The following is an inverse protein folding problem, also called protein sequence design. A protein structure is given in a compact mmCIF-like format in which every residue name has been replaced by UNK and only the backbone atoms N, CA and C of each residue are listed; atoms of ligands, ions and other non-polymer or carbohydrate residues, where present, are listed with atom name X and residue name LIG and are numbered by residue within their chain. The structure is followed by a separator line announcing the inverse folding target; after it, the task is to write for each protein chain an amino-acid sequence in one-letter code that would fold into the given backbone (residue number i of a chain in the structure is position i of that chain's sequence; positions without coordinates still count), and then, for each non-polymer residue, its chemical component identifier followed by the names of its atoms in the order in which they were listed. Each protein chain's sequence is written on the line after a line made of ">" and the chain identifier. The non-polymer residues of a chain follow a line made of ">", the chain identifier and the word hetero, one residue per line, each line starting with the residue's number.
data_IF_578476853762
#
_entry.id   IF_578476853762
#
_cell.length_a   1.000
_cell.length_b   1.000
_cell.length_c   1.000
_cell.angle_alpha   90.00
_cell.angle_beta   90.00
_cell.angle_gamma   90.00
#
_symmetry.space_group_name_H-M   'P 1'
#
loop_
_entity.id
_entity.type
_entity.pdbx_description
1 polymer ?
#
# COMPACT_ATOMS: atom_id res chain seq x y z
N UNK A 1 12.52 -28.77 45.42
CA UNK A 1 13.38 -29.63 44.23
C UNK A 1 12.75 -29.50 43.44
N UNK A 2 13.41 -28.27 41.94
CA UNK A 2 12.51 -28.24 40.53
C UNK A 2 13.58 -27.92 39.65
N UNK A 3 13.24 -28.86 38.86
CA UNK A 3 14.49 -29.01 37.89
C UNK A 3 13.46 -28.53 36.49
N UNK A 4 13.28 -27.93 35.33
CA UNK A 4 12.84 -27.96 34.18
C UNK A 4 13.68 -29.10 32.82
N UNK A 5 12.54 -29.55 32.70
CA UNK A 5 12.46 -30.17 31.77
C UNK A 5 12.30 -29.67 29.70
N UNK A 6 13.90 -29.57 29.71
CA UNK A 6 14.15 -29.72 27.86
C UNK A 6 12.90 -29.56 26.84
N UNK A 7 12.90 -27.92 26.34
CA UNK A 7 11.87 -27.82 25.22
C UNK A 7 12.41 -28.83 23.56
N UNK A 8 11.67 -29.86 23.05
CA UNK A 8 11.81 -30.12 21.83
C UNK A 8 10.88 -29.04 20.71
N UNK A 9 11.39 -28.02 20.16
CA UNK A 9 11.03 -27.75 18.86
C UNK A 9 10.99 -28.32 17.71
N UNK A 10 10.16 -29.37 17.45
CA UNK A 10 9.96 -30.12 16.35
C UNK A 10 9.79 -28.97 14.59
N UNK A 11 10.39 -28.93 13.98
CA UNK A 11 10.85 -28.52 12.88
C UNK A 11 8.85 -29.11 11.76
N UNK A 12 8.26 -27.76 11.46
CA UNK A 12 7.50 -28.25 10.21
C UNK A 12 8.27 -28.33 9.20
N UNK A 13 7.68 -29.50 8.02
CA UNK A 13 8.68 -29.41 6.64
C UNK A 13 7.76 -28.94 5.70
N UNK A 14 8.90 -27.99 4.83
CA UNK A 14 8.98 -26.98 3.90
C UNK A 14 8.41 -27.65 2.16
N UNK A 15 7.76 -28.27 2.55
CA UNK A 15 7.65 -29.03 0.62
C UNK A 15 5.86 -29.28 0.03
N UNK A 16 5.11 -28.07 0.91
CA UNK A 16 4.19 -27.47 -0.42
C UNK A 16 3.86 -26.28 -0.42
N UNK A 17 4.60 -25.74 -1.44
CA UNK A 17 4.46 -23.93 -2.07
C UNK A 17 5.11 -24.23 -3.40
N UNK A 18 3.88 -23.93 -4.36
CA UNK A 18 4.45 -23.98 -6.01
C UNK A 18 5.50 -23.13 -5.70
N UNK A 19 6.48 -22.87 -6.08
CA UNK A 19 7.30 -22.04 -6.80
C UNK A 19 6.88 -20.85 -7.92
N UNK A 20 6.48 -20.25 -8.26
CA UNK A 20 6.27 -18.58 -8.77
C UNK A 20 7.63 -18.16 -8.70
N UNK A 21 8.48 -18.16 -9.51
CA UNK A 21 9.06 -17.45 -10.20
C UNK A 21 8.99 -15.83 -10.79
N UNK A 22 8.93 -14.61 -9.93
CA UNK A 22 8.63 -13.87 -10.16
C UNK A 22 10.32 -13.20 -10.67
N UNK A 23 10.89 -13.24 -12.22
CA UNK A 23 11.61 -12.36 -13.19
C UNK A 23 11.42 -11.09 -12.90
N UNK A 24 13.13 -10.29 -12.61
CA UNK A 24 12.69 -9.05 -13.11
C UNK A 24 12.28 -8.40 -14.12
N UNK A 25 12.19 -7.24 -14.47
CA UNK A 25 11.44 -6.21 -15.78
C UNK A 25 12.57 -6.20 -16.49
N UNK A 26 12.81 -6.55 -17.44
CA UNK A 26 14.13 -6.07 -18.62
C UNK A 26 13.45 -4.59 -18.87
N UNK A 27 14.35 -3.56 -18.91
CA UNK A 27 13.96 -2.07 -19.63
C UNK A 27 14.05 -2.48 -20.76
N UNK A 28 13.34 -1.65 -21.69
CA UNK A 28 12.97 -1.50 -22.90
C UNK A 28 12.84 0.27 -23.31
N UNK A 29 13.58 0.14 -23.71
CA UNK A 29 14.08 1.89 -24.38
C UNK A 29 13.08 2.27 -25.44
N UNK A 30 11.84 2.64 -25.52
CA UNK A 30 11.48 2.91 -27.42
C UNK A 30 11.41 5.18 -26.65
N UNK A 31 11.86 5.26 -27.84
CA UNK A 31 11.81 6.53 -27.93
C UNK A 31 10.67 7.30 -28.53
N UNK A 32 10.48 8.32 -28.01
CA UNK A 32 9.39 9.31 -28.12
C UNK A 32 9.20 10.07 -29.88
N UNK A 33 8.64 10.34 -30.56
CA UNK A 33 7.94 11.25 -31.45
C UNK A 33 6.77 11.57 -31.56
N UNK A 34 7.28 12.94 -30.90
CA UNK A 34 5.54 14.21 -31.06
C UNK A 34 5.65 14.30 -32.36
N UNK A 35 4.68 14.51 -33.18
CA UNK A 35 3.77 15.62 -33.86
C UNK A 35 2.64 16.02 -33.93
N UNK A 36 2.93 17.39 -33.71
CA UNK A 36 1.87 18.35 -33.46
C UNK A 36 0.98 18.13 -34.75
N UNK A 37 -0.10 18.10 -35.12
CA UNK A 37 -1.09 18.89 -35.89
C UNK A 37 -2.50 19.88 -35.88
N UNK A 38 -2.92 20.91 -35.93
CA UNK A 38 -3.80 21.08 -35.68
C UNK A 38 -4.76 21.16 -36.00
N UNK A 39 -6.17 20.97 -35.95
CA UNK A 39 -7.98 21.68 -36.07
C UNK A 39 -7.94 21.70 -37.58
N UNK A 40 -9.26 21.54 -37.96
CA UNK A 40 -10.21 22.20 -38.10
C UNK A 40 -11.91 21.97 -37.91
N UNK A 41 -12.64 22.51 -37.37
CA UNK A 41 -13.90 22.50 -37.18
C UNK A 41 -15.09 22.60 -38.67
N UNK A 42 -16.22 22.06 -38.58
CA UNK A 42 -17.09 22.49 -39.06
C UNK A 42 -18.78 22.18 -38.53
N UNK A 43 -19.60 22.77 -38.45
CA UNK A 43 -20.83 23.04 -37.83
C UNK A 43 -21.72 22.45 -38.44
N UNK A 44 -22.67 21.60 -38.89
CA UNK A 44 -24.07 21.40 -39.30
C UNK A 44 -25.33 20.83 -38.36
N UNK A 45 -26.36 22.11 -37.79
CA UNK A 45 -27.45 21.66 -37.28
C UNK A 45 -28.11 21.35 -38.62
N UNK A 46 -29.67 20.85 -38.20
CA UNK A 46 -30.88 20.65 -38.08
C UNK A 46 -31.53 19.04 -37.68
N UNK A 47 -32.43 18.70 -37.07
CA UNK A 47 -33.92 19.34 -36.87
C UNK A 47 -34.96 18.48 -37.55
N UNK A 48 -35.60 17.85 -36.03
CA UNK A 48 -36.90 16.85 -36.25
C UNK A 48 -37.15 15.80 -37.47
N UNK A 49 -37.57 14.79 -36.59
CA UNK A 49 -39.25 14.17 -36.65
C UNK A 49 -38.56 12.82 -36.80
N UNK A 50 -39.84 12.18 -34.89
CA UNK A 50 -40.39 11.34 -35.00
C UNK A 50 -40.81 10.47 -36.27
N UNK A 51 -40.72 8.93 -35.75
CA UNK A 51 -42.56 8.41 -35.40
C UNK A 51 -42.78 7.68 -34.30
N UNK A 52 -43.64 7.77 -33.77
CA UNK A 52 -44.67 6.82 -32.82
C UNK A 52 -44.60 5.24 -33.02
N UNK A 53 -44.05 4.68 -31.50
CA UNK A 53 -44.62 3.40 -31.23
C UNK A 53 -45.23 2.65 -31.75
N UNK A 54 -44.56 1.27 -31.51
CA UNK A 54 -45.10 0.05 -30.87
C UNK A 54 -44.65 -0.57 -29.86
N UNK A 55 -45.53 -0.53 -28.44
CA UNK A 55 -45.32 -1.19 -27.42
C UNK A 55 -45.52 -2.70 -27.82
N UNK A 56 -44.21 -3.33 -27.83
CA UNK A 56 -44.27 -4.85 -27.64
C UNK A 56 -43.43 -5.52 -26.10
N UNK A 57 -44.62 -5.42 -24.82
CA UNK A 57 -44.38 -6.30 -24.01
C UNK A 57 -43.78 -7.52 -24.89
N UNK A 58 -42.45 -7.84 -24.12
CA UNK A 58 -41.84 -8.93 -24.59
C UNK A 58 -42.42 -10.06 -22.91
N UNK A 59 -43.39 -10.48 -23.17
CA UNK A 59 -43.88 -11.59 -22.83
C UNK A 59 -43.21 -12.97 -23.35
N UNK A 60 -42.05 -12.98 -22.75
CA UNK A 60 -40.99 -14.33 -22.92
C UNK A 60 -41.79 -16.21 -22.39
N UNK A 61 -42.32 -16.59 -23.30
CA UNK A 61 -42.99 -17.62 -23.49
C UNK A 61 -41.87 -18.59 -22.78
N UNK A 62 -41.34 -18.33 -21.55
CA UNK A 62 -40.34 -19.28 -21.65
C UNK A 62 -40.93 -20.28 -20.66
N UNK A 63 -41.76 -21.72 -21.24
CA UNK A 63 -41.76 -22.77 -21.84
C UNK A 63 -41.62 -23.33 -19.94
N UNK A 64 -42.83 -23.36 -19.43
CA UNK A 64 -42.95 -24.30 -18.12
C UNK A 64 -42.44 -26.20 -19.09
N UNK A 65 -41.23 -26.11 -18.62
CA UNK A 65 -40.12 -27.11 -18.55
C UNK A 65 -40.67 -27.93 -17.93
N UNK A 66 -42.00 -29.04 -17.96
CA UNK A 66 -42.39 -29.91 -17.35
C UNK A 66 -41.43 -31.52 -17.47
N UNK A 67 -40.01 -31.46 -16.41
CA UNK A 67 -39.52 -32.03 -16.06
C UNK A 67 -40.37 -33.50 -15.67
N UNK A 68 -40.71 -34.02 -17.02
CA UNK A 68 -41.09 -35.42 -16.55
C UNK A 68 -40.26 -36.41 -17.33
N UNK A 69 -39.21 -36.71 -16.55
CA UNK A 69 -38.20 -37.67 -17.25
C UNK A 69 -38.60 -39.51 -17.25
N UNK A 70 -39.81 -39.73 -16.71
CA UNK A 70 -40.81 -40.96 -16.77
C UNK A 70 -41.78 -40.83 -17.34
N UNK A 71 -42.30 -41.07 -18.18
CA UNK A 71 -43.95 -41.43 -18.51
C UNK A 71 -44.66 -42.03 -17.28
N UNK A 72 -45.51 -41.93 -16.75
CA UNK A 72 -46.06 -42.97 -15.88
C UNK A 72 -46.20 -44.17 -16.35
N UNK A 73 -46.17 -45.11 -16.65
CA UNK A 73 -46.19 -46.32 -16.78
C UNK A 73 -47.42 -46.67 -15.96
N UNK A 74 -48.71 -46.69 -15.63
CA UNK A 74 -49.47 -47.97 -15.32
C UNK A 74 -49.20 -49.03 -15.55
N UNK A 75 -48.09 -49.54 -14.62
CA UNK A 75 -48.42 -51.42 -14.55
C UNK A 75 -49.13 -51.79 -13.69
N UNK A 76 -49.71 -52.37 -14.15
CA UNK A 76 -50.91 -53.05 -14.09
C UNK A 76 -50.17 -54.40 -13.71
N UNK A 77 -49.63 -54.29 -12.71
CA UNK A 77 -48.16 -55.90 -11.78
C UNK A 77 -49.52 -56.68 -11.14
N UNK A 78 -50.94 -56.59 -11.47
CA UNK A 78 -51.71 -57.63 -11.18
C UNK A 78 -50.80 -59.37 -10.69
N UNK A 79 -50.06 -59.97 -9.47
CA UNK A 79 -49.84 -61.14 -9.64
C UNK A 79 -51.31 -62.44 -9.70
N UNK A 80 -51.47 -62.49 -11.28
CA UNK A 80 -53.05 -63.51 -10.75
C UNK A 80 -52.07 -65.03 -9.87
N UNK A 81 -52.44 -65.18 -9.07
CA UNK A 81 -51.97 -66.66 -8.13
C UNK A 81 -52.97 -67.70 -8.94
N UNK A 82 -53.68 -67.34 -9.12
CA UNK A 82 -54.92 -68.61 -9.43
C UNK A 82 -54.53 -69.09 -11.19
N UNK A 83 -54.46 -68.06 -12.34
CA UNK A 83 -53.39 -68.37 -13.27
C UNK A 83 -51.96 -69.03 -13.41
N UNK A 84 -51.31 -68.81 -12.44
CA UNK A 84 -50.15 -69.20 -12.06
C UNK A 84 -50.51 -70.93 -11.35
N UNK A 85 -51.20 -71.26 -10.61
CA UNK A 85 -51.36 -72.57 -10.36
C UNK A 85 -52.34 -73.30 -11.35
N UNK A 86 -53.13 -72.55 -11.60
CA UNK A 86 -53.74 -73.72 -13.20
C UNK A 86 -52.47 -74.04 -14.57
N UNK A 87 -51.19 -72.95 -14.31
CA UNK A 87 -50.45 -73.37 -15.33
C UNK A 87 -49.62 -74.35 -14.45
N UNK A 88 -49.15 -74.63 -13.60
CA UNK A 88 -48.52 -75.62 -12.89
C UNK A 88 -49.27 -76.99 -12.98
N UNK A 89 -50.64 -77.08 -12.54
CA UNK A 89 -51.21 -78.05 -12.67
C UNK A 89 -51.57 -78.62 -14.46
N UNK A 90 -51.08 -77.80 -15.40
CA UNK A 90 -51.29 -78.28 -16.70
C UNK A 90 -49.81 -78.70 -17.22
N UNK A 91 -48.78 -78.60 -16.03
CA UNK A 91 -47.54 -79.07 -16.40
C UNK A 91 -47.24 -79.99 -15.74
N UNK A 92 -48.14 -80.60 -14.90
CA UNK A 92 -48.12 -82.51 -14.29
C UNK A 92 -48.14 -82.06 -12.70
N UNK A 93 -47.98 -80.75 -12.23
CA UNK A 93 -47.96 -80.88 -10.52
C UNK A 93 -49.26 -81.22 -9.67
N UNK A 94 -49.15 -81.59 -8.66
CA UNK A 94 -51.01 -81.64 -8.18
C UNK A 94 -51.14 -80.29 -7.85
N UNK A 95 -52.77 -79.79 -7.22
CA UNK A 95 -53.48 -78.97 -6.96
C UNK A 95 -52.10 -78.23 -5.42
N UNK A 96 -52.44 -79.39 -4.44
CA UNK A 96 -51.71 -78.94 -3.38
C UNK A 96 -50.01 -78.19 -3.55
N UNK A 97 -49.16 -79.35 -4.19
CA UNK A 97 -47.82 -78.57 -5.12
C UNK A 97 -48.03 -77.32 -4.94
N UNK A 98 -48.47 -76.89 -5.91
CA UNK A 98 -48.65 -75.85 -7.14
C UNK A 98 -49.33 -74.83 -6.10
N UNK A 99 -50.57 -74.85 -5.28
CA UNK A 99 -51.16 -73.63 -4.17
C UNK A 99 -49.81 -73.50 -3.04
N UNK A 100 -49.36 -74.47 -2.85
CA UNK A 100 -47.89 -74.70 -1.59
C UNK A 100 -46.41 -73.79 -2.41
N UNK A 101 -46.27 -74.16 -3.89
CA UNK A 101 -44.98 -73.25 -4.32
C UNK A 101 -45.33 -71.52 -4.88
N UNK A 102 -46.98 -71.58 -4.97
CA UNK A 102 -47.58 -70.08 -4.93
C UNK A 102 -47.63 -69.33 -3.18
N UNK A 103 -47.41 -70.05 -2.26
CA UNK A 103 -47.73 -69.58 -0.91
C UNK A 103 -45.90 -69.32 -1.11
N UNK A 104 -45.05 -70.18 -1.54
CA UNK A 104 -43.58 -69.68 -0.94
C UNK A 104 -43.12 -68.18 -1.74
N UNK A 105 -43.36 -67.97 -3.40
CA UNK A 105 -43.33 -67.35 -3.94
C UNK A 105 -43.65 -66.02 -3.39
N UNK A 106 -45.09 -65.90 -3.09
CA UNK A 106 -45.35 -64.55 -2.38
C UNK A 106 -44.56 -64.35 -1.26
N UNK A 107 -44.73 -64.95 -0.45
CA UNK A 107 -43.31 -64.75 0.84
C UNK A 107 -42.08 -63.94 0.10
N UNK A 108 -41.15 -64.60 -0.93
CA UNK A 108 -40.29 -63.95 -1.66
C UNK A 108 -40.33 -62.49 -1.86
N UNK A 109 -41.81 -62.58 -2.96
CA UNK A 109 -42.29 -61.69 -3.93
C UNK A 109 -42.35 -60.27 -3.12
N UNK A 110 -43.10 -60.63 -1.48
CA UNK A 110 -43.43 -59.40 -0.62
C UNK A 110 -41.94 -59.20 -0.01
N UNK A 111 -40.71 -59.33 0.52
CA UNK A 111 -39.61 -59.24 1.21
C UNK A 111 -38.96 -59.06 -0.07
N UNK A 112 -38.92 -59.51 -1.50
CA UNK A 112 -38.26 -58.56 -2.18
C UNK A 112 -38.84 -56.99 -2.72
N UNK A 113 -40.46 -56.94 -2.53
CA UNK A 113 -40.72 -55.50 -2.60
C UNK A 113 -40.26 -54.73 -1.63
N UNK A 114 -40.48 -55.40 -0.34
CA UNK A 114 -39.94 -54.44 0.72
C UNK A 114 -38.76 -54.05 1.23
N UNK A 115 -37.73 -54.60 0.30
CA UNK A 115 -36.25 -54.59 0.49
C UNK A 115 -36.26 -53.61 -0.62
N UNK A 116 -36.81 -53.99 -1.78
CA UNK A 116 -36.99 -52.17 -3.09
C UNK A 116 -37.54 -50.98 -2.60
N UNK A 117 -38.46 -51.31 -1.87
CA UNK A 117 -38.89 -49.86 -1.20
C UNK A 117 -38.11 -49.43 -0.46
N UNK A 118 -37.84 -49.95 0.62
CA UNK A 118 -36.73 -49.33 1.44
C UNK A 118 -35.59 -48.57 1.21
N UNK A 119 -34.84 -48.90 -0.10
CA UNK A 119 -34.25 -47.68 -1.05
C UNK A 119 -35.08 -46.51 -1.77
N UNK A 120 -36.01 -46.70 -2.29
CA UNK A 120 -36.35 -45.90 -2.79
C UNK A 120 -37.38 -44.71 -2.12
N UNK A 121 -37.21 -43.80 -2.70
CA UNK A 121 -37.79 -42.49 -2.18
C UNK A 121 -39.39 -41.81 -3.29
N UNK A 122 -39.80 -41.63 -2.21
CA UNK A 122 -41.40 -40.99 -3.02
C UNK A 122 -40.91 -39.92 -3.97
N UNK A 123 -41.85 -39.86 -5.31
CA UNK A 123 -41.95 -39.11 -5.98
C UNK A 123 -41.59 -37.16 -5.55
N UNK A 124 -42.76 -37.37 -4.31
CA UNK A 124 -43.20 -35.90 -3.58
C UNK A 124 -42.03 -35.43 -2.92
N UNK A 125 -41.28 -36.39 -2.06
CA UNK A 125 -40.68 -36.08 -1.30
C UNK A 125 -39.48 -35.78 -2.12
N UNK A 126 -38.72 -36.29 -3.08
CA UNK A 126 -37.95 -35.95 -3.42
C UNK A 126 -37.73 -34.41 -4.06
N UNK A 127 -39.40 -34.31 -4.83
CA UNK A 127 -39.30 -32.96 -5.05
C UNK A 127 -39.46 -31.61 -3.96
N UNK A 128 -40.26 -32.49 -3.10
CA UNK A 128 -39.90 -31.27 -1.84
C UNK A 128 -38.57 -30.77 -1.34
N UNK A 129 -37.73 -31.95 -1.02
CA UNK A 129 -36.27 -31.99 -0.68
C UNK A 129 -35.60 -30.65 -2.64
N UNK A 130 -35.60 -31.51 -3.30
CA UNK A 130 -35.16 -30.62 -4.30
C UNK A 130 -35.48 -29.00 -4.47
N UNK A 131 -37.12 -28.72 -3.96
CA UNK A 131 -37.57 -27.39 -3.79
C UNK A 131 -37.15 -26.52 -2.94
N UNK A 132 -36.91 -27.24 -1.58
CA UNK A 132 -35.72 -26.50 -0.34
C UNK A 132 -34.67 -26.18 -1.23
N UNK A 133 -33.80 -27.09 -1.23
CA UNK A 133 -32.20 -27.11 -1.48
C UNK A 133 -32.11 -25.89 -2.69
N UNK A 134 -32.98 -25.52 -3.77
CA UNK A 134 -33.31 -24.59 -4.64
C UNK A 134 -33.88 -23.45 -3.99
N UNK A 135 -34.71 -23.52 -3.03
CA UNK A 135 -34.83 -21.83 -2.04
C UNK A 135 -33.66 -21.81 -1.05
N UNK A 136 -32.78 -22.84 -0.59
CA UNK A 136 -31.83 -22.43 0.40
C UNK A 136 -30.75 -21.94 -0.60
N UNK A 137 -30.38 -22.15 -1.57
CA UNK A 137 -29.65 -22.40 -2.67
C UNK A 137 -29.76 -20.72 -3.09
N UNK A 138 -31.07 -20.26 -3.36
CA UNK A 138 -31.21 -18.88 -3.70
C UNK A 138 -30.91 -17.74 -2.76
N UNK A 139 -31.03 -18.08 -1.35
CA UNK A 139 -31.03 -17.24 -0.38
C UNK A 139 -29.85 -17.02 0.07
N UNK A 140 -29.00 -18.41 -0.07
CA UNK A 140 -27.80 -18.09 0.38
C UNK A 140 -26.85 -17.49 -0.81
N UNK A 141 -27.11 -17.37 -2.12
CA UNK A 141 -26.82 -16.15 -3.27
C UNK A 141 -27.18 -15.14 -2.98
N UNK A 142 -28.08 -14.72 -2.55
CA UNK A 142 -28.67 -13.53 -2.12
C UNK A 142 -28.01 -12.56 -0.82
N UNK A 143 -27.67 -13.96 0.46
CA UNK A 143 -26.77 -12.97 1.00
C UNK A 143 -25.34 -13.16 0.99
N UNK A 144 -24.75 -14.00 0.19
CA UNK A 144 -23.25 -13.74 -0.36
C UNK A 144 -23.42 -12.56 -0.79
N UNK A 145 -23.95 -12.23 -2.42
CA UNK A 145 -23.79 -10.69 -2.98
C UNK A 145 -23.87 -9.86 -1.55
N UNK A 146 -25.26 -9.86 -1.16
CA UNK A 146 -24.89 -8.57 0.01
C UNK A 146 -23.90 -8.46 0.85
N UNK A 147 -23.72 -9.76 0.99
CA UNK A 147 -22.31 -9.75 2.16
C UNK A 147 -20.87 -8.66 1.20
N UNK A 148 -20.61 -9.51 -0.05
CA UNK A 148 -19.79 -9.05 -0.72
C UNK A 148 -19.61 -7.59 -1.55
N UNK A 149 -21.01 -7.17 -1.61
CA UNK A 149 -21.28 -5.79 -1.77
C UNK A 149 -21.03 -4.68 -0.59
N UNK A 150 -21.38 -5.21 1.25
CA UNK A 150 -20.96 -4.51 1.77
C UNK A 150 -19.23 -4.70 2.03
N UNK A 151 -18.92 -5.84 2.21
CA UNK A 151 -17.27 -6.05 1.98
C UNK A 151 -16.76 -4.94 1.24
N UNK A 152 -17.10 -5.18 -0.28
CA UNK A 152 -16.38 -4.49 -1.04
C UNK A 152 -16.39 -2.89 -0.33
N UNK A 153 -17.83 -2.55 -0.26
CA UNK A 153 -17.81 -1.14 0.02
C UNK A 153 -17.33 -0.53 1.51
N UNK A 154 -16.49 -1.63 2.17
CA UNK A 154 -16.45 -1.08 3.47
C UNK A 154 -14.56 -1.25 3.10
N UNK A 155 -13.83 -1.69 1.99
CA UNK A 155 -12.57 -1.52 2.20
C UNK A 155 -12.80 -0.72 1.26
N UNK A 156 -13.40 -0.54 0.02
CA UNK A 156 -12.86 0.71 -0.95
C UNK A 156 -13.26 2.11 0.16
N UNK A 157 -14.15 1.95 1.16
CA UNK A 157 -14.52 3.22 1.87
C UNK A 157 -12.96 3.17 2.84
N UNK A 158 -12.37 2.93 3.53
CA UNK A 158 -10.86 2.03 3.99
C UNK A 158 -9.77 2.30 3.22
N UNK A 159 -9.66 2.34 1.88
CA UNK A 159 -8.98 2.33 0.99
C UNK A 159 -8.33 4.17 0.64
N UNK A 160 -10.48 4.73 0.42
CA UNK A 160 -10.28 6.15 -0.02
C UNK A 160 -9.54 6.61 1.35
N UNK A 161 -10.36 6.52 2.60
CA UNK A 161 -9.63 7.65 3.84
C UNK A 161 -8.20 7.21 3.76
N UNK A 162 -7.66 5.92 3.89
CA UNK A 162 -5.76 5.71 3.75
C UNK A 162 -5.59 6.90 2.52
N UNK A 163 -5.91 6.81 1.48
CA UNK A 163 -5.57 7.69 0.12
C UNK A 163 -5.35 9.10 0.78
N UNK A 164 -6.85 9.30 1.17
CA UNK A 164 -7.09 10.77 1.96
C UNK A 164 -6.07 11.17 2.61
N UNK A 165 -5.44 10.55 4.10
CA UNK A 165 -4.50 10.63 4.94
C UNK A 165 -3.18 10.56 4.69
N UNK A 166 -2.47 9.75 3.33
CA UNK A 166 -1.51 9.34 2.99
C UNK A 166 -1.31 11.07 2.31
N UNK A 167 -2.48 11.92 1.26
CA UNK A 167 -2.09 13.16 0.63
C UNK A 167 -1.92 14.19 1.55
N UNK A 168 -2.53 14.20 2.77
CA UNK A 168 -2.60 15.28 3.85
C UNK A 168 -1.20 15.23 4.57
N UNK A 169 -0.93 13.46 4.82
CA UNK A 169 0.20 13.82 6.17
C UNK A 169 1.29 14.03 4.33
N UNK A 170 1.44 14.03 3.27
CA UNK A 170 2.61 14.13 2.16
C UNK A 170 2.54 16.23 2.54
N UNK A 171 1.29 16.59 2.00
CA UNK A 171 1.07 17.81 1.98
C UNK A 171 2.04 18.41 3.56
N UNK A 172 1.37 18.38 4.43
CA UNK A 172 1.86 18.73 6.04
C UNK A 172 3.57 18.34 6.04
N UNK A 173 3.96 17.45 5.60
CA UNK A 173 5.41 16.99 5.28
C UNK A 173 6.19 17.72 4.47
N UNK A 174 6.01 18.33 3.27
CA UNK A 174 6.57 19.27 2.76
C UNK A 174 5.99 20.68 3.20
N UNK A 175 4.86 21.15 3.96
CA UNK A 175 5.14 22.32 4.36
C UNK A 175 6.13 22.63 5.61
N UNK A 176 6.31 21.62 6.52
CA UNK A 176 6.87 21.70 7.35
C UNK A 176 8.81 21.57 6.92
N UNK A 177 8.94 20.94 5.56
CA UNK A 177 10.21 20.58 4.84
C UNK A 177 10.95 21.84 4.50
N UNK A 178 9.50 22.78 3.87
CA UNK A 178 9.70 24.07 3.29
C UNK A 178 9.72 24.97 4.77
N UNK A 179 9.17 25.38 5.23
CA UNK A 179 9.02 26.01 6.51
C UNK A 179 10.94 25.60 7.54
N UNK A 180 11.13 24.38 7.56
CA UNK A 180 12.44 24.19 7.66
C UNK A 180 13.59 24.77 7.11
N UNK A 181 13.55 24.83 6.04
CA UNK A 181 14.22 25.15 4.55
C UNK A 181 14.37 26.53 4.98
N UNK A 182 13.24 27.58 5.01
CA UNK A 182 13.42 28.91 5.08
C UNK A 182 13.80 29.16 6.29
N UNK A 183 14.02 28.50 7.87
CA UNK A 183 14.20 29.13 8.94
C UNK A 183 15.90 28.91 8.76
N UNK A 184 16.39 27.54 8.09
CA UNK A 184 17.87 27.65 8.20
C UNK A 184 18.29 28.65 7.16
N UNK A 185 17.79 28.75 6.29
CA UNK A 185 18.39 29.71 5.38
C UNK A 185 18.15 31.18 6.04
N UNK A 186 16.75 32.03 6.74
CA UNK A 186 17.39 32.93 7.29
C UNK A 186 18.39 32.57 8.64
N UNK A 187 18.55 31.62 9.37
CA UNK A 187 19.75 31.11 10.31
C UNK A 187 20.93 31.46 9.83
N UNK A 188 21.66 30.91 8.70
CA UNK A 188 22.65 30.97 7.86
C UNK A 188 22.79 32.34 7.67
N UNK A 189 21.91 33.10 7.20
CA UNK A 189 22.00 34.25 7.00
C UNK A 189 22.41 35.28 7.86
N UNK A 190 21.55 35.60 8.96
CA UNK A 190 21.70 36.19 9.68
C UNK A 190 23.09 35.63 10.70
N UNK A 191 23.53 34.73 10.84
CA UNK A 191 25.42 34.59 11.23
C UNK A 191 25.69 34.65 10.69
N UNK A 192 25.97 34.75 9.13
CA UNK A 192 26.60 34.98 8.02
C UNK A 192 26.75 36.72 8.36
N UNK A 193 25.52 37.64 8.56
CA UNK A 193 25.72 39.41 9.03
C UNK A 193 26.11 39.23 10.18
N UNK A 194 26.46 38.44 11.00
CA UNK A 194 27.43 38.27 12.70
C UNK A 194 28.29 38.52 12.34
N UNK A 195 28.67 36.92 12.07
CA UNK A 195 30.84 37.13 11.18
C UNK A 195 31.28 38.55 10.92
N UNK A 196 30.25 38.70 9.91
CA UNK A 196 30.74 40.04 8.81
C UNK A 196 30.84 41.41 10.15
N UNK A 197 29.69 41.35 11.02
CA UNK A 197 29.91 42.74 11.89
C UNK A 197 30.98 42.03 13.07
N UNK A 198 31.29 40.97 13.27
CA UNK A 198 32.12 40.83 14.79
C UNK A 198 33.57 41.06 13.41
N UNK A 199 33.60 40.69 12.12
CA UNK A 199 35.13 40.74 11.30
C UNK A 199 35.38 42.59 11.23
N UNK A 200 33.94 43.48 11.04
CA UNK A 200 34.35 44.91 11.30
C UNK A 200 34.62 45.53 11.97
N UNK A 201 34.23 44.61 13.28
CA UNK A 201 34.12 44.84 14.89
C UNK A 201 35.83 44.71 15.23
N UNK A 202 36.53 43.55 14.52
CA UNK A 202 38.02 43.44 14.87
C UNK A 202 38.75 44.36 13.70
N UNK A 203 38.00 44.53 13.00
CA UNK A 203 39.23 45.69 11.68
C UNK A 203 39.53 46.96 12.42
N UNK A 204 38.35 46.88 12.99
CA UNK A 204 38.17 48.47 13.83
C UNK A 204 39.07 48.41 14.59
N UNK A 205 39.19 47.16 15.98
CA UNK A 205 40.15 47.64 17.33
C UNK A 205 41.62 47.02 16.42
N UNK A 206 42.00 46.75 15.02
CA UNK A 206 42.89 46.85 14.82
C UNK A 206 43.64 48.37 14.53
N UNK A 207 42.66 48.68 13.49
CA UNK A 207 42.71 50.36 13.35
C UNK A 207 42.95 51.33 14.79
N UNK A 208 42.64 50.81 15.50
CA UNK A 208 42.67 52.04 16.66
C UNK A 208 43.73 51.27 17.32
N UNK A 209 44.39 50.22 17.21
CA UNK A 209 45.79 50.13 17.89
C UNK A 209 46.82 49.90 16.60
N UNK A 210 46.68 50.60 15.20
CA UNK A 210 47.75 51.09 14.52
C UNK A 210 47.95 52.39 14.65
N UNK A 211 46.76 52.76 15.11
CA UNK A 211 47.06 54.53 15.17
C UNK A 211 47.28 54.44 16.65
N UNK A 212 47.12 53.89 17.89
CA UNK A 212 47.90 53.98 18.94
C UNK A 212 49.98 53.51 18.52
N UNK A 213 49.73 52.76 17.87
CA UNK A 213 51.39 52.27 17.79
C UNK A 213 51.99 53.25 16.90
N UNK A 214 51.39 54.14 15.84
CA UNK A 214 52.06 55.55 15.34
C UNK A 214 52.15 56.36 16.42
N UNK A 215 51.16 56.56 16.93
CA UNK A 215 51.47 57.59 18.08
C UNK A 215 52.44 57.21 18.78
N UNK A 216 52.59 56.46 19.20
CA UNK A 216 53.65 55.59 20.54
C UNK A 216 54.87 55.94 19.58
N UNK A 217 54.81 55.42 18.32
CA UNK A 217 56.43 55.59 17.40
C UNK A 217 56.70 57.39 17.35
N UNK A 218 55.69 58.43 17.08
CA UNK A 218 56.09 59.38 16.99
C UNK A 218 56.44 59.92 18.09
N UNK A 219 56.03 59.46 19.11
CA UNK A 219 56.41 60.05 20.53
C UNK A 219 57.93 59.34 20.63
N UNK A 220 58.47 58.13 20.67
CA UNK A 220 59.76 57.94 20.85
C UNK A 220 60.49 58.50 19.71
N UNK A 221 60.27 58.73 18.81
CA UNK A 221 60.94 59.66 17.29
C UNK A 221 61.20 61.23 18.31
N UNK A 222 60.31 62.03 18.59
CA UNK A 222 60.37 62.99 19.46
C UNK A 222 61.49 63.06 20.33
N UNK A 223 61.28 61.95 21.67
CA UNK A 223 62.41 61.71 22.57
C UNK A 223 63.33 61.40 21.93
N UNK A 224 63.92 60.71 21.01
CA UNK A 224 65.11 60.43 20.32
C UNK A 224 65.49 61.80 19.63
N UNK A 225 64.77 62.50 19.22
CA UNK A 225 65.41 63.63 18.89
C UNK A 225 65.81 64.86 19.60
N UNK A 226 64.90 64.82 20.83
CA UNK A 226 65.09 65.57 21.95
C UNK A 226 66.34 64.93 22.93
N UNK A 227 67.00 63.29 23.12
CA UNK A 227 67.96 63.00 23.14
C UNK A 227 69.08 63.38 22.50
N UNK A 228 68.95 63.36 21.38
CA UNK A 228 70.10 64.25 20.01
C UNK A 228 70.16 65.73 20.78
N UNK A 229 69.38 66.19 20.71
CA UNK A 229 69.88 67.69 20.87
C UNK A 229 70.25 67.69 22.26
N UNK A 230 69.99 66.85 23.30
CA UNK A 230 70.99 67.08 24.83
C UNK A 230 72.32 66.88 24.95
N UNK A 231 72.47 65.67 23.91
CA UNK A 231 73.84 65.48 23.57
C UNK A 231 74.81 66.40 22.83
N UNK A 232 74.16 66.50 21.88
CA UNK A 232 74.75 67.91 21.15
C UNK A 232 75.05 68.87 22.00
N UNK A 233 74.15 69.23 22.97
CA UNK A 233 74.19 70.26 23.81
C UNK A 233 75.51 70.13 24.70
N UNK A 234 75.58 69.03 25.47
CA UNK A 234 76.26 68.53 26.34
C UNK A 234 77.73 68.80 25.42
N UNK A 235 78.05 67.98 24.28
CA UNK A 235 79.11 68.31 23.27
C UNK A 235 79.79 69.24 23.16
N UNK A 236 78.71 70.21 22.94
CA UNK A 236 79.25 71.72 22.81
C UNK A 236 79.39 72.68 23.87
N UNK A 237 79.22 72.28 25.39
CA UNK A 237 79.35 72.26 26.82
C UNK A 237 81.20 72.01 26.76
N UNK A 238 81.26 70.84 26.84
CA UNK A 238 82.84 70.43 26.73
C UNK A 238 83.21 70.87 26.15
N UNK A 239 82.90 70.86 24.88
CA UNK A 239 84.43 71.37 23.35
C UNK A 239 84.70 72.73 24.29
N UNK A 240 83.48 73.43 24.43
CA UNK A 240 83.68 74.71 24.93
C UNK A 240 84.28 74.79 26.11
N UNK A 241 84.35 73.98 27.32
CA UNK A 241 85.31 73.29 28.72
C UNK A 241 86.04 73.66 28.55
N UNK A 242 86.63 72.53 27.28
CA UNK A 242 87.89 72.27 27.08
C UNK A 242 88.68 73.62 26.39
N UNK A 243 88.19 74.33 25.70
CA UNK A 243 89.01 74.87 24.92
C UNK A 243 88.89 76.73 26.27
N UNK A 244 88.09 76.78 26.97
CA UNK A 244 88.29 77.46 27.85
C UNK A 244 89.44 76.92 29.11
N UNK A 245 89.70 75.90 29.05
CA UNK A 245 90.38 75.28 30.24
C UNK A 245 92.43 75.26 29.11
N UNK A 246 92.42 74.95 27.67
CA UNK A 246 93.27 75.45 27.08
C UNK A 246 93.56 76.74 27.18
N UNK A 247 92.86 77.56 26.83
CA UNK A 247 93.34 79.29 26.59
C UNK A 247 93.41 79.99 28.20
N UNK A 248 93.17 79.43 29.24
CA UNK A 248 93.40 79.24 30.71
C UNK A 248 95.24 79.07 31.15
N UNK A 249 95.08 77.34 30.54
CA UNK A 249 96.32 76.74 30.74
C UNK A 249 97.81 77.65 29.82
N UNK A 250 97.40 78.50 28.72
CA UNK A 250 98.41 78.90 27.90
C UNK A 250 98.26 80.43 28.74
N UNK A 251 97.46 80.82 29.99
CA UNK A 251 97.62 82.53 29.59
C UNK A 251 98.64 81.76 31.06
N UNK A 252 98.59 80.61 32.07
CA UNK A 252 99.12 80.54 33.34
C UNK A 252 100.92 80.18 32.79
N UNK A 253 100.84 79.96 31.84
CA UNK A 253 102.46 79.41 30.68
C UNK A 253 103.13 80.36 30.54
N UNK A 254 102.43 81.71 29.80
CA UNK A 254 103.08 82.99 29.77
C UNK A 254 103.18 83.76 30.75
#
# INVERSE_FOLDING_TARGET
>A
MAAPTVAAAEMLPRFLLPRLSWGPPSQVVRPLVSSHQRRSFVSFQTGSATPRCCARRAESPILKRAFHATAVQQRDHHFDTLKFVKRLQSEGFTEEQSVAMMKVLNDVIEESIQNLTRTMVLREDAAKATYTQKVDFAKLRSELLSADSTESNTTRTAHERVTNDIAKLSSRLRDEISRTQASVRLDLNLEKGRIREEAVGQELKIKETETKIEQEVAALREKLEQVKFQTLQWLMGVCTGFAALLLGAWRLLM
#
